data_IF_454374860644
#
_entry.id   IF_454374860644
#
_cell.length_a   1.000
_cell.length_b   1.000
_cell.length_c   1.000
_cell.angle_alpha   90.00
_cell.angle_beta   90.00
_cell.angle_gamma   90.00
#
_symmetry.space_group_name_H-M   'P 1'
#
loop_
_entity.id
_entity.type
_entity.pdbx_description
1 polymer ?
#
# COMPACT_ATOMS: atom_id res chain seq x y z
N UNK A 1 -13.84 24.23 9.94
CA UNK A 1 -13.02 24.31 8.27
C UNK A 1 -11.57 24.91 9.40
N UNK A 2 -10.53 24.17 9.91
CA UNK A 2 -9.21 24.50 9.90
C UNK A 2 -8.31 23.38 10.18
N UNK A 3 -6.98 23.17 9.66
CA UNK A 3 -6.02 23.69 8.94
C UNK A 3 -5.47 23.09 7.93
N UNK A 4 -4.76 23.81 7.38
CA UNK A 4 -3.41 23.58 6.12
C UNK A 4 -1.63 23.62 6.96
N UNK A 5 -1.39 22.33 7.00
CA UNK A 5 0.33 22.83 7.43
C UNK A 5 1.02 21.71 7.09
N UNK A 6 2.28 21.50 6.06
CA UNK A 6 2.85 20.47 5.36
C UNK A 6 3.81 19.81 6.08
N UNK A 7 4.12 18.57 5.67
CA UNK A 7 4.95 17.46 6.46
C UNK A 7 4.76 16.48 5.49
N UNK A 8 6.27 15.97 4.77
CA UNK A 8 5.83 14.80 3.69
C UNK A 8 6.41 13.39 4.88
N UNK A 9 5.45 13.11 5.76
CA UNK A 9 6.12 12.12 6.26
C UNK A 9 4.95 11.23 6.05
N UNK A 10 5.39 9.42 5.17
CA UNK A 10 3.70 8.50 4.80
C UNK A 10 3.01 8.23 6.23
N UNK A 11 1.85 8.94 5.87
CA UNK A 11 0.69 8.95 6.90
C UNK A 11 1.06 6.92 6.77
N UNK A 12 1.22 6.66 8.15
CA UNK A 12 1.15 5.27 8.27
C UNK A 12 0.06 4.88 7.93
N UNK A 13 -0.39 3.55 7.30
CA UNK A 13 -0.99 2.82 6.54
C UNK A 13 -2.68 2.36 8.25
N UNK A 14 -3.51 2.86 7.79
CA UNK A 14 -5.01 2.40 9.06
C UNK A 14 -5.06 1.16 8.53
N UNK A 15 -5.15 -0.07 9.55
CA UNK A 15 -5.97 -1.21 9.29
C UNK A 15 -7.27 -1.21 8.86
N UNK A 16 -8.04 -0.35 8.18
CA UNK A 16 -9.06 -0.05 7.43
C UNK A 16 -8.74 0.19 6.26
N UNK A 17 -7.29 1.00 6.16
CA UNK A 17 -6.91 1.24 4.85
C UNK A 17 -6.09 -0.03 4.19
N UNK A 18 -5.78 -0.79 5.06
CA UNK A 18 -4.83 -2.09 4.58
C UNK A 18 -5.90 -3.01 4.37
N UNK A 19 -7.20 -2.94 4.71
CA UNK A 19 -8.32 -4.35 4.18
C UNK A 19 -9.12 -3.55 3.18
N UNK A 20 -8.88 -2.39 2.29
CA UNK A 20 -9.39 -1.87 1.03
C UNK A 20 -8.36 -2.80 -0.18
N UNK A 21 -7.14 -2.60 0.16
CA UNK A 21 -6.20 -3.15 -0.59
C UNK A 21 -6.50 -4.85 -0.78
N UNK A 22 -7.77 -5.18 -0.16
CA UNK A 22 -7.84 -6.62 0.02
C UNK A 22 -9.14 -6.70 -1.51
N UNK A 23 -10.26 -5.35 -1.69
CA UNK A 23 -11.51 -5.45 -1.89
C UNK A 23 -11.80 -4.58 -3.30
N UNK A 24 -10.73 -3.70 -3.54
CA UNK A 24 -11.12 -2.63 -4.15
C UNK A 24 -9.90 -2.09 -5.47
N UNK A 25 -10.06 -1.67 -6.34
CA UNK A 25 -8.74 -1.28 -7.49
C UNK A 25 -7.93 -0.12 -7.16
N UNK A 26 -6.76 0.29 -7.46
CA UNK A 26 -6.16 0.91 -6.62
C UNK A 26 -6.68 2.66 -7.20
N UNK A 27 -7.32 2.62 -8.13
CA UNK A 27 -8.07 3.84 -8.93
C UNK A 27 -9.42 3.28 -7.44
N UNK A 28 -9.99 3.08 -7.46
CA UNK A 28 -10.94 2.95 -6.25
C UNK A 28 -10.90 3.40 -4.84
N UNK A 29 -9.69 2.69 -5.18
CA UNK A 29 -8.58 3.06 -3.34
C UNK A 29 -8.13 4.43 -3.55
N UNK A 30 -7.77 5.26 -4.16
CA UNK A 30 -7.39 6.35 -4.34
C UNK A 30 -8.42 7.75 -4.15
N UNK A 31 -9.47 6.99 -4.58
CA UNK A 31 -10.67 7.72 -4.29
C UNK A 31 -11.43 8.00 -2.90
N UNK A 32 -11.38 6.43 -2.55
CA UNK A 32 -11.59 6.92 -1.07
C UNK A 32 -10.74 7.40 -0.09
N UNK A 33 -9.30 7.35 -0.19
CA UNK A 33 -8.06 7.63 1.14
C UNK A 33 -7.61 8.73 0.41
N UNK A 34 -7.60 9.40 -0.76
CA UNK A 34 -7.50 10.89 -1.11
C UNK A 34 -5.62 10.22 -1.55
N UNK A 35 -5.10 9.41 -1.56
CA UNK A 35 -3.68 8.66 -1.60
C UNK A 35 -3.42 8.82 -3.11
N UNK A 36 -2.43 8.55 -3.77
CA UNK A 36 -1.82 8.76 -5.12
C UNK A 36 -1.90 7.29 -5.34
N UNK A 37 -2.42 7.30 -6.42
CA UNK A 37 -2.14 5.65 -6.82
C UNK A 37 -1.44 4.98 -7.48
N UNK A 38 0.18 5.57 -7.40
CA UNK A 38 1.76 5.45 -7.37
C UNK A 38 1.69 5.19 -5.73
N UNK A 39 1.68 5.52 -4.74
CA UNK A 39 1.67 5.21 -3.02
C UNK A 39 0.69 3.87 -3.04
N UNK A 40 -0.52 3.96 -3.38
CA UNK A 40 -1.68 2.79 -3.31
C UNK A 40 -1.01 1.19 -4.09
N UNK A 41 -0.27 1.83 -5.16
CA UNK A 41 0.49 0.73 -6.00
C UNK A 41 1.66 -0.07 -5.40
N UNK A 42 2.82 0.62 -4.52
CA UNK A 42 3.52 0.50 -3.69
C UNK A 42 3.28 -0.13 -2.18
N UNK A 43 2.56 0.49 -1.74
CA UNK A 43 2.15 -0.07 -0.79
C UNK A 43 1.30 -1.87 -0.76
N UNK A 44 0.40 -1.94 -2.08
CA UNK A 44 -0.40 -3.52 -2.39
C UNK A 44 1.06 -4.62 -3.01
N UNK A 45 1.87 -3.93 -3.27
CA UNK A 45 3.18 -4.83 -4.01
C UNK A 45 4.03 -5.38 -2.66
N UNK A 46 4.07 -4.18 -1.71
CA UNK A 46 4.48 -4.76 -0.54
C UNK A 46 3.84 -5.51 0.27
N UNK A 47 2.08 -4.92 0.70
CA UNK A 47 1.35 -6.49 1.13
C UNK A 47 0.91 -7.57 0.26
N UNK A 48 1.04 -7.70 -1.06
CA UNK A 48 1.55 -9.03 -1.03
C UNK A 48 2.79 -9.84 -1.51
N UNK A 49 4.09 -9.03 -1.07
CA UNK A 49 5.54 -9.83 -0.76
C UNK A 49 5.31 -10.12 0.66
N UNK A 50 4.92 -9.54 1.77
CA UNK A 50 4.62 -9.74 3.29
C UNK A 50 3.73 -11.27 3.09
N UNK A 51 2.43 -10.83 2.42
CA UNK A 51 1.37 -11.82 2.61
C UNK A 51 1.70 -13.67 1.63
N UNK A 52 2.45 -13.22 0.57
CA UNK A 52 2.84 -14.36 0.01
C UNK A 52 4.05 -15.06 0.84
N UNK A 53 5.05 -14.59 1.54
CA UNK A 53 6.37 -14.68 1.83
C UNK A 53 7.88 -14.39 1.18
N UNK A 54 7.40 -13.99 -0.19
CA UNK A 54 7.82 -13.81 -0.99
C UNK A 54 9.62 -12.97 -0.42
N UNK A 55 9.18 -12.24 0.74
CA UNK A 55 10.82 -11.67 1.29
C UNK A 55 11.43 -12.29 1.69
N UNK A 56 10.67 -13.35 2.36
CA UNK A 56 11.94 -14.83 2.83
C UNK A 56 11.99 -16.38 2.00
N UNK A 57 11.08 -16.11 0.79
CA UNK A 57 11.24 -17.63 0.39
C UNK A 57 10.39 -17.05 -1.12
N UNK A 58 11.46 -15.98 -2.26
CA UNK A 58 11.55 -16.42 -3.39
C UNK A 58 11.61 -17.12 -4.47
N UNK A 59 10.59 -17.86 -5.02
CA UNK A 59 10.69 -19.31 -5.46
C UNK A 59 11.38 -18.71 -7.18
N UNK A 60 11.08 -17.12 -7.70
CA UNK A 60 11.73 -16.60 -8.49
C UNK A 60 13.48 -16.20 -8.03
N UNK A 61 13.94 -16.01 -6.94
CA UNK A 61 15.30 -16.14 -6.74
C UNK A 61 16.02 -17.01 -7.34
N UNK A 62 16.90 -17.36 -8.67
CA UNK A 62 17.63 -17.63 -8.81
C UNK A 62 18.74 -18.12 -7.93
N UNK A 63 18.76 -19.73 -7.18
CA UNK A 63 19.81 -19.71 -6.25
C UNK A 63 20.96 -19.60 -6.92
N UNK A 64 21.57 -18.80 -5.70
CA UNK A 64 23.12 -18.31 -6.04
C UNK A 64 24.37 -19.28 -5.48
#
# INVERSE_FOLDING_TARGET
>A
MLQQSGGNLPLEWSVEELALLRRHTNVEIAEITGRSIEEIGNRRLQDNIERNGWDVCDPEREDV
#
